data_IF_720818091437
#
_entry.id   IF_720818091437
#
_cell.length_a   1.000
_cell.length_b   1.000
_cell.length_c   1.000
_cell.angle_alpha   90.00
_cell.angle_beta   90.00
_cell.angle_gamma   90.00
#
_symmetry.space_group_name_H-M   'P 1'
#
loop_
_entity.id
_entity.type
_entity.pdbx_description
1 polymer ?
#
# COMPACT_ATOMS: atom_id res chain seq x y z
N UNK A 1 -9.75 -7.13 11.74
CA UNK A 1 -10.24 -5.96 10.02
C UNK A 1 -10.62 -5.16 10.25
N UNK A 2 -11.61 -4.59 10.96
CA UNK A 2 -12.24 -2.68 11.27
C UNK A 2 -11.32 -1.86 11.10
N UNK A 3 -10.33 -1.97 11.58
CA UNK A 3 -9.04 -0.83 12.07
C UNK A 3 -8.12 -0.34 10.50
N UNK A 4 -8.01 -1.11 9.71
CA UNK A 4 -7.23 -1.29 8.72
C UNK A 4 -8.33 -0.16 7.54
N UNK A 5 -9.62 -0.42 7.32
CA UNK A 5 -10.44 0.05 6.52
C UNK A 5 -10.95 1.93 7.44
N UNK A 6 -10.88 1.62 8.53
CA UNK A 6 -10.69 3.02 9.25
C UNK A 6 -9.97 4.51 9.06
N UNK A 7 -8.56 3.16 9.11
CA UNK A 7 -7.89 4.38 8.94
C UNK A 7 -7.30 4.68 7.39
N UNK A 8 -8.02 3.53 6.36
CA UNK A 8 -8.01 3.82 5.03
C UNK A 8 -8.76 5.31 4.73
N UNK A 9 -10.25 5.21 5.45
CA UNK A 9 -11.09 6.14 4.96
C UNK A 9 -10.48 7.42 5.72
N UNK A 10 -10.21 7.36 6.95
CA UNK A 10 -9.14 8.85 7.40
C UNK A 10 -8.43 9.93 6.78
N UNK A 11 -7.39 8.36 5.98
CA UNK A 11 -6.44 9.17 5.00
C UNK A 11 -7.47 9.75 3.70
N UNK A 12 -8.02 9.24 3.34
CA UNK A 12 -8.92 9.61 2.19
C UNK A 12 -9.75 11.14 2.35
N UNK A 13 -10.15 11.16 3.45
CA UNK A 13 -10.65 12.26 4.26
C UNK A 13 -9.81 13.43 4.73
N UNK A 14 -8.86 13.05 4.40
CA UNK A 14 -7.06 14.05 4.94
C UNK A 14 -7.37 15.46 3.51
N UNK A 15 -7.79 14.99 2.42
CA UNK A 15 -8.25 15.23 1.01
C UNK A 15 -9.62 16.44 1.17
N UNK A 16 -9.24 17.64 1.16
CA UNK A 16 -10.64 18.61 1.85
C UNK A 16 -11.63 18.25 0.60
N UNK A 17 -10.85 17.75 -0.42
CA UNK A 17 -11.86 17.82 -1.46
C UNK A 17 -12.58 16.24 -1.69
N UNK A 18 -12.01 15.93 -0.85
CA UNK A 18 -12.84 14.23 -0.80
C UNK A 18 -14.23 14.21 0.71
N UNK A 19 -15.76 14.06 -0.34
CA UNK A 19 -17.07 14.51 0.58
C UNK A 19 -17.07 12.81 0.68
N UNK A 20 -18.37 12.64 0.93
CA UNK A 20 -18.89 11.01 1.69
C UNK A 20 -18.39 10.07 0.73
N UNK A 21 -18.35 8.33 1.21
CA UNK A 21 -17.04 7.96 1.26
C UNK A 21 -18.01 6.61 1.04
N UNK A 22 -18.00 5.64 0.04
CA UNK A 22 -19.43 4.91 -0.05
C UNK A 22 -18.49 3.51 0.92
N UNK A 23 -19.22 2.74 1.78
CA UNK A 23 -19.02 1.72 2.30
C UNK A 23 -17.21 0.83 1.95
N UNK A 24 -17.95 0.22 0.22
CA UNK A 24 -16.91 -0.41 -0.31
C UNK A 24 -15.76 0.19 -0.31
N UNK A 25 -15.63 1.57 -0.62
CA UNK A 25 -14.47 2.20 -1.32
C UNK A 25 -13.06 1.95 -0.46
N UNK A 26 -12.93 1.42 1.06
CA UNK A 26 -11.97 2.07 1.33
C UNK A 26 -11.48 0.38 1.95
N UNK A 27 -12.49 -0.77 1.57
CA UNK A 27 -12.41 -1.97 2.20
C UNK A 27 -11.87 -2.86 0.46
N UNK A 28 -11.94 -2.06 -0.64
CA UNK A 28 -11.28 -2.31 -1.99
C UNK A 28 -9.58 -1.72 -1.84
N UNK A 29 -9.62 -0.39 -1.53
CA UNK A 29 -8.47 -0.04 -1.32
C UNK A 29 -7.83 -0.47 -0.57
N UNK A 30 -7.95 -1.10 0.32
CA UNK A 30 -7.85 -1.97 1.30
C UNK A 30 -7.07 -3.14 0.90
N UNK A 31 -7.57 -4.14 -0.44
CA UNK A 31 -6.97 -5.00 -1.36
C UNK A 31 -5.83 -4.76 -2.07
N UNK A 32 -6.30 -3.64 -2.84
CA UNK A 32 -5.56 -3.13 -3.79
C UNK A 32 -3.70 -2.83 -3.34
N UNK A 33 -4.20 -2.14 -2.12
CA UNK A 33 -2.86 -1.94 -1.46
C UNK A 33 -1.66 -3.08 -0.92
N UNK A 34 -2.51 -4.20 -0.36
CA UNK A 34 -1.94 -5.56 0.03
C UNK A 34 -1.78 -6.04 -1.45
N UNK A 35 -2.26 -5.97 -2.96
CA UNK A 35 -2.00 -6.49 -4.05
C UNK A 35 -0.58 -5.81 -4.45
N UNK A 36 -0.62 -4.40 -4.54
CA UNK A 36 0.26 -3.23 -4.78
C UNK A 36 1.46 -3.47 -3.81
N UNK A 37 1.63 -3.57 -2.85
CA UNK A 37 3.13 -3.54 -1.56
C UNK A 37 3.34 -5.10 -1.56
N UNK A 38 2.90 -6.27 -2.49
CA UNK A 38 3.46 -7.96 -2.63
C UNK A 38 3.88 -7.37 -4.40
N UNK A 39 3.47 -6.93 -5.11
CA UNK A 39 4.21 -6.77 -6.33
C UNK A 39 5.32 -5.71 -6.06
N UNK A 40 5.33 -4.50 -5.69
CA UNK A 40 6.43 -3.68 -5.49
C UNK A 40 7.65 -4.17 -4.81
N UNK A 41 7.09 -5.57 -3.58
CA UNK A 41 8.68 -5.91 -2.64
C UNK A 41 8.73 -7.10 -3.48
N UNK A 42 7.88 -8.16 -4.37
CA UNK A 42 8.12 -8.60 -5.24
C UNK A 42 9.91 -8.27 -6.41
N UNK A 43 9.51 -7.14 -6.86
CA UNK A 43 9.98 -6.84 -7.76
C UNK A 43 11.45 -5.48 -7.21
N UNK A 44 11.70 -5.52 -5.94
CA UNK A 44 12.37 -4.70 -5.00
C UNK A 44 13.21 -5.76 -4.27
N UNK A 45 12.82 -6.89 -4.20
CA UNK A 45 13.08 -8.18 -3.71
C UNK A 45 14.30 -8.67 -4.53
N UNK A 46 13.83 -8.95 -6.08
CA UNK A 46 14.72 -9.33 -7.45
C UNK A 46 15.82 -8.67 -7.76
N UNK A 47 15.65 -7.19 -7.45
CA UNK A 47 17.18 -6.23 -7.33
C UNK A 47 18.09 -6.00 -6.25
N UNK A 48 17.67 -6.21 -5.13
CA UNK A 48 18.17 -6.98 -3.53
C UNK A 48 19.09 -8.06 -3.83
N UNK A 49 18.57 -8.93 -4.65
CA UNK A 49 19.40 -10.10 -5.41
C UNK A 49 20.32 -9.73 -6.08
N UNK A 50 19.87 -9.15 -7.38
CA UNK A 50 20.86 -8.86 -7.88
C UNK A 50 21.82 -8.02 -7.64
N UNK A 51 21.56 -6.66 -6.77
CA UNK A 51 22.53 -6.57 -6.23
C UNK A 51 23.77 -7.39 -5.33
N UNK A 52 23.43 -8.41 -5.09
CA UNK A 52 24.15 -9.87 -3.81
C UNK A 52 24.36 -8.68 -2.74
N UNK A 53 22.92 -7.94 -2.47
CA UNK A 53 22.72 -7.30 -0.78
C UNK A 53 21.68 -8.51 -0.29
N UNK A 54 21.93 -8.93 0.86
CA UNK A 54 20.76 -9.39 1.73
C UNK A 54 19.75 -8.76 2.77
N UNK A 55 19.77 -7.19 2.42
CA UNK A 55 19.31 -6.39 3.06
C UNK A 55 18.25 -5.39 2.08
N UNK A 56 16.99 -5.29 2.08
CA UNK A 56 16.30 -4.29 0.94
C UNK A 56 16.46 -2.88 1.39
N UNK A 57 16.69 -2.05 1.06
CA UNK A 57 16.99 -0.79 1.05
C UNK A 57 16.41 -0.14 -0.04
N UNK A 58 16.37 1.75 0.07
CA UNK A 58 15.59 2.78 -0.81
C UNK A 58 16.37 2.43 -1.68
N UNK A 59 17.76 2.13 -2.11
CA UNK A 59 18.33 1.96 -3.17
C UNK A 59 17.78 0.95 -4.09
N UNK A 60 16.78 -0.17 -3.86
CA UNK A 60 16.10 -1.63 -4.03
C UNK A 60 14.72 -0.89 -4.88
N UNK A 61 14.06 0.06 -3.71
CA UNK A 61 12.41 0.22 -4.42
C UNK A 61 12.59 1.09 -5.96
#
# INVERSE_FOLDING_TARGET
MQTRVARIKKIMQADEDVGKIALAVPVLVSRALELFLQDLIDHSYKITLQSGAKTLNSFHL
#
